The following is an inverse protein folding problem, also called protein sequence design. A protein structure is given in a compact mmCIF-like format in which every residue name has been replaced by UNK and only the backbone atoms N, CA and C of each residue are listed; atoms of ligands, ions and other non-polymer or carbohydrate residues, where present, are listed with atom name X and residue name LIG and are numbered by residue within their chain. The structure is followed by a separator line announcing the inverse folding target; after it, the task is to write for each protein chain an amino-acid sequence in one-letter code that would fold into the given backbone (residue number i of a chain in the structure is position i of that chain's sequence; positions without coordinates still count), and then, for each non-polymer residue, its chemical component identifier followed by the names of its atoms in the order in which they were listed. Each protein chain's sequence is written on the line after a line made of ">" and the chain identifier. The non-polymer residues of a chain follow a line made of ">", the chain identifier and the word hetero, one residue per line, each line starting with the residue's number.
data_IF_852207654811
#
_entry.id   IF_852207654811
#
_cell.length_a   1.000
_cell.length_b   1.000
_cell.length_c   1.000
_cell.angle_alpha   90.00
_cell.angle_beta   90.00
_cell.angle_gamma   90.00
#
_symmetry.space_group_name_H-M   'P 1'
#
loop_
_entity.id
_entity.type
_entity.pdbx_description
1 polymer ?
#
# COMPACT_ATOMS: atom_id res chain seq x y z
N UNK A 1 14.71 4.66 1.27
CA UNK A 1 13.47 3.71 2.02
C UNK A 1 12.84 3.07 1.36
N UNK A 2 12.71 1.95 1.67
CA UNK A 2 11.22 1.14 1.12
C UNK A 2 10.22 1.08 1.83
N UNK A 3 8.74 1.47 1.61
CA UNK A 3 7.94 1.26 2.67
C UNK A 3 7.04 0.23 2.49
N UNK A 4 6.64 -0.34 1.11
CA UNK A 4 6.13 -2.04 0.88
C UNK A 4 7.11 -2.68 1.23
N UNK A 5 6.04 -3.31 2.12
CA UNK A 5 7.23 -4.80 2.67
C UNK A 5 8.59 -4.50 2.96
N UNK A 6 8.48 -3.28 4.20
CA UNK A 6 9.40 -3.15 4.80
C UNK A 6 9.47 -4.17 6.56
N UNK A 7 11.25 -4.25 6.98
CA UNK A 7 11.02 -5.30 7.03
C UNK A 7 11.05 -4.99 8.98
N UNK A 8 11.17 -3.28 9.71
CA UNK A 8 10.83 -3.13 10.39
C UNK A 8 8.83 -2.89 10.88
N UNK A 9 8.39 -2.84 9.83
CA UNK A 9 6.68 -2.82 10.14
C UNK A 9 6.24 -4.13 9.55
N UNK A 10 6.85 -5.25 9.35
CA UNK A 10 7.00 -6.53 9.34
C UNK A 10 7.13 -6.80 11.19
N UNK A 11 8.62 -6.97 11.35
CA UNK A 11 8.33 -7.54 12.59
C UNK A 11 7.86 -6.70 13.61
N UNK A 12 7.02 -4.95 13.74
CA UNK A 12 6.30 -4.41 14.43
C UNK A 12 5.23 -5.26 14.82
N UNK A 13 4.37 -5.51 13.63
CA UNK A 13 3.24 -6.39 13.08
C UNK A 13 3.73 -7.65 14.27
N UNK A 14 4.23 -8.63 13.82
CA UNK A 14 4.98 -9.59 14.73
C UNK A 14 4.63 -9.67 16.01
N UNK A 15 5.83 -8.56 16.61
CA UNK A 15 5.78 -8.20 17.79
C UNK A 15 4.14 -7.78 18.73
N UNK A 16 3.79 -7.15 18.00
CA UNK A 16 1.74 -6.74 18.20
C UNK A 16 0.95 -8.22 18.92
N UNK A 17 1.31 -9.06 17.78
CA UNK A 17 0.82 -10.24 17.62
C UNK A 17 1.05 -11.00 18.52
N UNK A 18 2.45 -10.61 19.33
CA UNK A 18 2.65 -11.30 20.60
C UNK A 18 2.27 -10.94 21.61
N UNK A 19 1.92 -9.94 21.83
CA UNK A 19 1.63 -9.32 22.82
C UNK A 19 2.60 -7.97 23.66
N UNK A 20 3.78 -7.86 22.64
CA UNK A 20 5.11 -7.09 23.15
C UNK A 20 4.70 -5.85 22.25
N UNK A 21 3.90 -4.85 23.04
CA UNK A 21 3.32 -3.85 22.45
C UNK A 21 4.07 -2.60 22.88
N UNK A 22 5.11 -2.59 23.72
CA UNK A 22 6.12 -1.39 24.34
C UNK A 22 7.06 -1.23 23.02
N UNK A 23 7.66 -2.68 22.32
CA UNK A 23 8.39 -2.93 21.58
C UNK A 23 8.07 -2.66 20.39
N UNK A 24 6.88 -3.11 19.88
CA UNK A 24 6.02 -2.96 18.78
C UNK A 24 5.78 -1.45 18.33
N UNK A 25 5.62 -0.55 19.75
CA UNK A 25 5.92 0.67 19.45
C UNK A 25 7.18 1.52 19.41
N UNK A 26 8.23 0.93 19.95
CA UNK A 26 9.16 1.76 19.85
C UNK A 26 9.92 1.86 18.33
N UNK A 27 9.57 0.14 17.20
CA UNK A 27 9.34 -0.25 16.27
C UNK A 27 8.98 0.58 15.29
N UNK A 28 7.75 0.77 15.40
CA UNK A 28 6.59 1.35 14.80
C UNK A 28 7.29 3.21 14.39
N UNK A 29 7.26 3.67 16.20
CA UNK A 29 7.93 4.85 15.81
C UNK A 29 9.50 5.40 14.78
N UNK A 30 10.04 4.33 14.96
CA UNK A 30 11.47 4.29 14.33
C UNK A 30 11.03 4.37 12.58
N UNK A 31 10.49 3.43 12.45
CA UNK A 31 10.09 2.87 11.01
C UNK A 31 9.34 4.56 10.61
N UNK A 32 8.30 4.90 11.30
CA UNK A 32 7.59 6.37 10.98
C UNK A 32 8.88 7.31 10.85
N UNK A 33 9.36 7.40 11.49
CA UNK A 33 10.97 8.43 11.56
C UNK A 33 11.24 8.25 10.27
N UNK A 34 11.89 7.49 9.84
CA UNK A 34 12.87 6.86 8.52
C UNK A 34 11.46 7.16 7.25
N UNK A 35 10.87 6.63 7.41
CA UNK A 35 9.90 7.00 6.33
C UNK A 35 9.55 8.81 6.09
N UNK A 36 9.80 9.56 7.02
CA UNK A 36 9.75 11.10 7.50
C UNK A 36 10.86 11.46 6.61
N UNK A 37 12.06 10.98 7.13
CA UNK A 37 13.69 11.66 6.91
C UNK A 37 13.75 10.80 5.43
N UNK A 38 13.17 10.40 4.47
CA UNK A 38 13.42 9.71 3.71
C UNK A 38 12.71 10.81 2.00
N UNK A 39 11.68 11.28 2.61
CA UNK A 39 10.89 12.05 1.88
C UNK A 39 10.00 11.56 0.97
N UNK A 40 8.93 11.92 -0.04
CA UNK A 40 8.31 10.82 -1.22
C UNK A 40 8.69 9.92 -1.49
N UNK A 41 7.58 9.01 -1.01
CA UNK A 41 7.41 8.22 -1.83
C UNK A 41 6.13 7.57 -2.72
N UNK A 42 6.07 8.42 -3.24
CA UNK A 42 4.72 8.30 -4.39
C UNK A 42 4.94 7.66 -5.45
N UNK A 43 4.62 6.28 -5.92
CA UNK A 43 4.57 6.16 -7.30
C UNK A 43 3.98 6.76 -8.18
N UNK A 44 2.76 7.76 -8.13
CA UNK A 44 2.29 8.73 -9.22
C UNK A 44 3.38 9.34 -9.94
N UNK A 45 3.17 9.00 -11.48
CA UNK A 45 3.29 9.91 -12.47
C UNK A 45 2.65 11.25 -12.99
N UNK A 46 1.51 11.92 -12.48
CA UNK A 46 0.54 12.13 -12.45
C UNK A 46 1.59 14.13 -11.85
N UNK A 47 1.62 14.75 -11.96
CA UNK A 47 2.02 16.10 -11.98
C UNK A 47 0.82 16.48 -10.68
N UNK A 48 0.73 16.26 -9.42
CA UNK A 48 -0.13 16.42 -8.37
C UNK A 48 0.58 17.33 -7.21
N UNK A 49 0.21 18.36 -6.81
CA UNK A 49 0.74 18.49 -5.30
C UNK A 49 0.88 18.23 -4.27
N UNK A 50 -0.01 16.71 -4.10
CA UNK A 50 -0.61 16.08 -2.50
C UNK A 50 0.71 14.65 -2.89
N UNK A 51 1.98 15.00 -3.59
CA UNK A 51 3.08 14.24 -3.38
C UNK A 51 3.35 13.92 -2.17
N UNK A 52 4.10 13.08 -1.57
CA UNK A 52 4.35 12.31 -0.56
C UNK A 52 3.81 12.68 1.11
N UNK A 53 2.30 13.48 0.28
CA UNK A 53 1.30 13.75 2.01
C UNK A 53 0.31 13.02 1.66
N UNK A 54 0.23 11.57 2.38
CA UNK A 54 -0.73 10.21 2.20
C UNK A 54 -1.62 11.05 3.29
N UNK A 55 -1.95 11.45 4.04
CA UNK A 55 -3.08 11.86 4.69
C UNK A 55 -3.83 12.85 3.61
N UNK A 56 -3.37 13.86 3.20
CA UNK A 56 -4.61 14.17 1.53
C UNK A 56 -4.88 13.44 0.39
N UNK A 57 -3.96 12.45 0.08
CA UNK A 57 -3.98 11.86 -1.21
C UNK A 57 -5.03 10.64 -0.87
N UNK A 58 -5.12 10.03 0.66
CA UNK A 58 -5.97 9.07 1.08
C UNK A 58 -7.50 9.80 1.07
N UNK A 59 -7.27 10.90 1.86
CA UNK A 59 -8.32 11.40 1.61
C UNK A 59 -9.37 11.93 0.61
N UNK A 60 -8.57 12.61 -0.31
CA UNK A 60 -9.47 13.11 -1.83
C UNK A 60 -9.65 11.77 -2.87
N UNK A 61 -8.82 10.80 -2.56
CA UNK A 61 -9.07 9.61 -3.06
C UNK A 61 -10.69 9.01 -2.48
N UNK A 62 -10.63 9.17 -1.28
CA UNK A 62 -11.80 8.37 -0.51
C UNK A 62 -12.81 9.18 -0.86
N UNK A 63 -13.18 10.35 -0.52
CA UNK A 63 -14.02 11.29 -1.27
C UNK A 63 -14.24 11.27 -2.68
N UNK A 64 -13.58 11.16 -3.96
CA UNK A 64 -13.51 10.58 -5.23
C UNK A 64 -14.69 9.43 -5.51
N UNK A 65 -14.33 8.32 -4.32
CA UNK A 65 -14.94 6.76 -5.08
C UNK A 65 -14.53 6.64 -6.03
N UNK A 66 -13.65 6.98 -7.05
CA UNK A 66 -13.53 6.13 -8.55
C UNK A 66 -12.16 5.36 -8.32
N UNK A 67 -11.55 5.74 -7.56
CA UNK A 67 -10.49 4.63 -7.83
C UNK A 67 -9.52 5.36 -6.15
N UNK A 68 -8.78 4.36 -6.40
CA UNK A 68 -7.28 3.87 -5.02
C UNK A 68 -6.13 4.54 -5.96
N UNK A 69 -5.24 5.14 -4.73
CA UNK A 69 -4.24 5.72 -4.53
C UNK A 69 -3.18 4.99 -4.99
N UNK A 70 -2.49 5.48 -6.23
CA UNK A 70 -1.21 4.54 -7.10
C UNK A 70 -0.22 3.73 -6.06
N UNK A 71 0.00 4.06 -5.30
CA UNK A 71 0.97 3.72 -3.38
C UNK A 71 -0.11 2.49 -2.91
N UNK A 72 -1.42 2.26 -3.43
CA UNK A 72 -2.05 0.91 -2.84
C UNK A 72 -2.46 -0.08 -4.15
N UNK A 73 -1.49 0.35 -4.81
CA UNK A 73 -2.15 -0.58 -6.27
C UNK A 73 -1.38 -1.78 -6.65
N UNK A 74 0.05 -1.86 -6.14
CA UNK A 74 0.98 -3.24 -5.63
C UNK A 74 0.10 -4.17 -5.21
N UNK A 75 0.03 -3.74 -3.83
CA UNK A 75 -0.67 -4.28 -2.68
C UNK A 75 -2.10 -5.50 -3.35
N UNK A 76 -3.01 -4.43 -3.43
CA UNK A 76 -4.08 -4.74 -4.38
C UNK A 76 -4.05 -5.68 -5.34
N UNK A 77 -3.06 -5.35 -6.95
CA UNK A 77 -2.61 -6.16 -7.96
C UNK A 77 -1.87 -7.27 -7.39
N UNK A 78 -1.44 -7.51 -5.94
CA UNK A 78 -0.79 -9.11 -5.70
C UNK A 78 -1.77 -10.02 -5.28
N UNK A 79 -3.28 -9.48 -4.85
CA UNK A 79 -4.39 -10.15 -4.47
C UNK A 79 -5.06 -10.51 -5.44
N UNK A 80 -5.15 -9.38 -6.87
CA UNK A 80 -5.83 -9.85 -7.78
C UNK A 80 -5.45 -10.95 -8.90
N UNK A 81 -4.13 -11.12 -8.80
CA UNK A 81 -3.26 -11.57 -9.58
C UNK A 81 -3.39 -13.01 -9.29
N UNK A 82 -3.37 -13.56 -7.96
CA UNK A 82 -3.65 -14.58 -6.58
C UNK A 82 -4.98 -15.17 -7.54
N UNK A 83 -5.93 -14.37 -7.52
CA UNK A 83 -7.17 -14.78 -7.71
C UNK A 83 -7.00 -14.81 -9.53
N UNK A 84 -6.44 -14.21 -10.35
CA UNK A 84 -6.78 -14.25 -11.82
C UNK A 84 -6.30 -15.91 -12.12
N UNK A 85 -5.22 -16.25 -11.13
CA UNK A 85 -4.44 -17.75 -11.31
C UNK A 85 -5.75 -18.94 -11.00
N UNK A 86 -6.73 -18.55 -10.66
CA UNK A 86 -7.65 -19.39 -10.68
C UNK A 86 -8.49 -20.43 -12.01
N UNK A 87 -8.61 -19.20 -12.58
CA UNK A 87 -8.99 -19.14 -14.20
C UNK A 87 -7.35 -19.21 -14.98
N UNK A 88 -6.07 -19.20 -14.37
CA UNK A 88 -5.44 -19.00 -15.62
C UNK A 88 -4.99 -17.64 -15.98
N UNK A 89 -5.68 -16.78 -15.66
CA UNK A 89 -5.36 -15.08 -16.23
C UNK A 89 -6.65 -14.88 -17.27
N UNK A 90 -7.48 -16.00 -17.41
CA UNK A 90 -8.61 -15.88 -18.97
C UNK A 90 -9.44 -14.67 -18.29
N UNK A 91 -9.29 -14.27 -17.10
CA UNK A 91 -10.62 -13.49 -16.60
C UNK A 91 -11.00 -12.39 -17.47
N UNK A 92 -9.72 -11.19 -17.97
CA UNK A 92 -9.74 -10.23 -18.92
C UNK A 92 -10.45 -10.52 -20.26
N UNK A 93 -10.24 -11.55 -20.64
CA UNK A 93 -10.89 -12.45 -22.21
C UNK A 93 -12.02 -12.76 -21.59
N UNK A 94 -12.46 -12.81 -20.77
CA UNK A 94 -13.41 -13.72 -20.24
C UNK A 94 -15.00 -12.09 -20.28
N UNK A 95 -13.97 -11.15 -20.14
CA UNK A 95 -15.07 -9.88 -19.68
C UNK A 95 -15.18 -9.33 -21.50
N UNK A 96 -14.03 -9.44 -22.00
CA UNK A 96 -14.30 -8.40 -23.11
C UNK A 96 -15.55 -9.44 -23.94
N UNK A 97 -14.96 -10.45 -23.95
CA UNK A 97 -16.09 -11.29 -24.77
C UNK A 97 -17.61 -11.35 -24.22
N UNK A 98 -17.68 -10.96 -22.97
CA UNK A 98 -19.16 -11.01 -22.44
C UNK A 98 -19.64 -9.63 -21.73
N UNK A 99 -19.44 -8.41 -22.35
CA UNK A 99 -19.88 -7.35 -22.44
C UNK A 99 -20.91 -6.77 -22.43
#
# INVERSE_FOLDING_TARGET
>A
MKIDGNELAIEQNELDREGRHAEAMAIKREFLKQVRESGDHCPCKQACPHHGNCFECVTLHRGHRDHLPMCMWDMVNERLHKLSRLTEGTLRSYEEAHR
#
